data_IF_904283735546
#
_entry.id   IF_904283735546
#
_cell.length_a   1.000
_cell.length_b   1.000
_cell.length_c   1.000
_cell.angle_alpha   90.00
_cell.angle_beta   90.00
_cell.angle_gamma   90.00
#
_symmetry.space_group_name_H-M   'P 1'
#
loop_
_entity.id
_entity.type
_entity.pdbx_description
1 polymer ?
#
# COMPACT_ATOMS: atom_id res chain seq x y z
N UNK A 1 26.80 -9.71 5.17
CA UNK A 1 25.65 -9.30 5.89
C UNK A 1 24.44 -9.53 5.65
N UNK A 2 23.47 -10.17 6.04
CA UNK A 2 21.98 -10.27 5.57
C UNK A 2 21.53 -9.61 6.10
N UNK A 3 20.45 -8.79 5.31
CA UNK A 3 19.44 -7.92 5.40
C UNK A 3 18.16 -8.60 6.32
N UNK A 4 18.36 -8.57 7.27
CA UNK A 4 16.97 -8.99 8.59
C UNK A 4 15.85 -7.94 8.19
N UNK A 5 14.38 -8.86 8.06
CA UNK A 5 13.26 -7.40 8.18
C UNK A 5 12.92 -7.18 9.56
N UNK A 6 12.87 -6.41 10.29
CA UNK A 6 11.95 -6.04 11.55
C UNK A 6 10.46 -6.20 11.73
N UNK A 7 9.76 -7.00 12.08
CA UNK A 7 8.94 -8.04 12.78
C UNK A 7 8.15 -7.23 13.29
N UNK A 8 8.91 -6.52 14.36
CA UNK A 8 8.49 -6.13 15.54
C UNK A 8 6.76 -5.14 15.57
N UNK A 9 7.10 -4.65 14.57
CA UNK A 9 5.83 -3.53 14.50
C UNK A 9 4.77 -4.38 13.78
N UNK A 10 4.53 -5.20 13.20
CA UNK A 10 3.50 -6.25 12.12
C UNK A 10 2.46 -6.98 13.41
N UNK A 11 1.21 -6.98 13.54
CA UNK A 11 0.29 -7.28 14.19
C UNK A 11 0.48 -9.02 14.43
N UNK A 12 0.75 -9.66 15.44
CA UNK A 12 0.89 -11.31 15.17
C UNK A 12 -0.61 -11.83 15.56
N UNK A 13 -0.69 -12.79 14.98
CA UNK A 13 -1.97 -13.49 15.24
C UNK A 13 -2.08 -14.86 15.65
N UNK A 14 -3.08 -15.45 16.13
CA UNK A 14 -3.26 -16.97 16.72
C UNK A 14 -3.29 -17.74 15.58
N UNK A 15 -2.64 -18.84 15.05
CA UNK A 15 -3.19 -20.06 14.42
C UNK A 15 -2.45 -21.15 14.86
N UNK A 16 -3.32 -21.95 15.17
CA UNK A 16 -3.29 -23.21 15.94
C UNK A 16 -2.81 -22.95 17.34
N UNK A 17 -3.03 -22.30 18.50
CA UNK A 17 -2.57 -21.90 19.37
C UNK A 17 -1.48 -21.19 19.60
N UNK A 18 -0.41 -20.77 18.33
CA UNK A 18 0.55 -20.15 18.25
C UNK A 18 0.60 -18.79 17.65
N UNK A 19 1.35 -18.02 17.86
CA UNK A 19 1.31 -16.46 17.05
C UNK A 19 2.64 -16.64 16.16
N UNK A 20 1.98 -16.24 15.01
CA UNK A 20 2.65 -16.21 13.93
C UNK A 20 1.69 -14.87 13.05
N UNK A 21 2.61 -14.47 12.25
CA UNK A 21 3.23 -12.88 11.57
C UNK A 21 2.60 -13.21 10.05
N UNK A 22 1.54 -12.72 9.48
CA UNK A 22 0.47 -12.91 8.55
C UNK A 22 1.23 -12.47 6.91
N UNK A 23 1.40 -12.91 6.29
CA UNK A 23 2.25 -12.90 4.83
C UNK A 23 1.22 -11.55 4.29
N UNK A 24 0.08 -12.03 3.85
CA UNK A 24 -1.21 -11.48 3.07
C UNK A 24 -1.74 -10.60 4.54
N UNK A 25 -2.64 -10.24 4.08
CA UNK A 25 -4.14 -8.91 5.04
C UNK A 25 -5.10 -10.43 5.06
N UNK A 26 -5.21 -10.26 6.39
CA UNK A 26 -5.99 -11.75 6.55
C UNK A 26 -7.61 -10.85 6.70
N UNK A 27 -8.68 -11.97 5.93
CA UNK A 27 -10.03 -11.14 6.01
C UNK A 27 -10.70 -10.53 7.25
N UNK A 28 -10.46 -10.86 7.86
CA UNK A 28 -11.09 -11.22 9.87
C UNK A 28 -10.69 -10.74 10.72
N UNK A 29 -9.29 -10.05 10.28
CA UNK A 29 -8.05 -9.43 11.33
C UNK A 29 -8.78 -8.05 11.19
N UNK A 30 -9.63 -7.62 12.50
CA UNK A 30 -9.59 -6.38 12.81
C UNK A 30 -10.31 -6.25 14.24
N UNK A 31 -10.31 -6.31 14.87
CA UNK A 31 -11.47 -6.00 16.46
C UNK A 31 -11.50 -5.09 16.45
N UNK A 32 -12.18 -4.28 17.59
CA UNK A 32 -12.55 -2.69 17.81
C UNK A 32 -11.45 -1.89 18.12
N UNK A 33 -10.51 -2.07 17.37
CA UNK A 33 -9.50 -0.82 17.98
C UNK A 33 -9.74 -0.04 17.00
N UNK A 34 -9.38 1.70 18.06
CA UNK A 34 -8.86 2.20 16.88
C UNK A 34 -7.97 3.00 15.97
N UNK A 35 -6.44 2.19 16.26
CA UNK A 35 -5.66 2.34 15.59
C UNK A 35 -5.60 1.46 14.13
N UNK A 36 -5.00 2.13 13.15
CA UNK A 36 -5.04 1.43 11.31
C UNK A 36 -3.71 1.24 11.46
N UNK A 37 -3.68 0.48 10.71
CA UNK A 37 -2.35 -0.02 9.65
C UNK A 37 -2.25 1.38 8.81
N UNK A 38 -1.08 1.80 8.65
CA UNK A 38 -0.48 2.78 7.75
C UNK A 38 -0.52 2.28 6.61
N UNK A 39 -0.55 1.32 6.19
CA UNK A 39 -0.49 1.10 4.63
C UNK A 39 -2.52 0.85 3.89
N UNK A 40 -2.29 -0.06 4.77
CA UNK A 40 -4.18 -0.54 4.11
C UNK A 40 -5.50 0.16 5.04
N UNK A 41 -5.11 0.87 5.40
CA UNK A 41 -6.06 1.10 6.77
C UNK A 41 -6.87 0.57 7.50
N UNK A 42 -6.41 -0.99 7.66
CA UNK A 42 -7.56 -1.51 8.53
C UNK A 42 -7.20 -1.42 9.84
N UNK A 43 -7.78 -2.04 10.63
CA UNK A 43 -7.97 -1.66 12.15
C UNK A 43 -6.70 -2.93 12.83
N UNK A 44 -5.88 -2.30 13.67
CA UNK A 44 -4.50 -2.73 14.53
C UNK A 44 -4.71 -2.81 15.46
N UNK A 45 -4.12 -3.65 16.54
CA UNK A 45 -4.37 -3.03 18.02
C UNK A 45 -2.78 -2.63 17.85
N UNK A 46 -3.08 -1.81 19.35
CA UNK A 46 -1.53 -0.89 19.25
C UNK A 46 -0.73 -1.90 20.41
N UNK A 47 0.29 -1.93 20.45
CA UNK A 47 1.03 -1.43 19.75
C UNK A 47 1.67 -1.01 18.33
N UNK A 48 1.03 -2.28 17.76
CA UNK A 48 1.51 -2.87 16.14
C UNK A 48 0.89 -1.24 14.93
N UNK A 49 2.04 -1.51 14.02
CA UNK A 49 1.30 -0.32 13.17
C UNK A 49 1.11 -1.25 11.44
N UNK A 50 1.29 -2.04 11.31
CA UNK A 50 1.26 -3.15 10.09
C UNK A 50 0.32 -4.25 10.20
N UNK A 51 -0.46 -4.70 9.52
CA UNK A 51 -1.25 -5.99 9.64
C UNK A 51 -0.67 -7.24 9.45
N UNK A 52 0.49 -7.24 8.08
CA UNK A 52 1.10 -7.89 7.91
C UNK A 52 2.36 -7.51 7.46
N UNK A 53 2.75 -8.65 6.74
CA UNK A 53 4.52 -8.57 6.19
C UNK A 53 4.22 -7.79 5.23
N UNK A 54 3.38 -7.82 4.00
CA UNK A 54 2.92 -7.18 2.46
C UNK A 54 2.95 -5.61 3.09
N UNK A 55 2.12 -5.59 4.08
CA UNK A 55 1.96 -4.32 3.95
C UNK A 55 3.37 -3.12 5.06
N UNK A 56 4.22 -4.03 5.25
CA UNK A 56 5.38 -3.51 6.17
C UNK A 56 6.04 -3.01 4.71
N UNK A 57 6.46 -4.06 4.06
CA UNK A 57 6.80 -3.95 2.61
C UNK A 57 6.57 -3.10 1.88
N UNK A 58 5.70 -2.58 1.44
CA UNK A 58 4.68 -1.48 0.56
C UNK A 58 5.40 -0.24 1.06
N UNK A 59 5.78 -0.12 2.34
CA UNK A 59 6.22 1.05 2.95
C UNK A 59 7.74 1.35 2.64
N UNK A 60 8.44 0.04 3.33
CA UNK A 60 9.74 0.24 2.86
C UNK A 60 9.99 0.41 1.38
N UNK A 61 9.65 -0.32 0.45
CA UNK A 61 9.64 -0.12 -1.00
C UNK A 61 9.42 1.46 -1.62
N UNK A 62 8.48 1.72 -0.69
CA UNK A 62 7.97 3.17 -1.06
C UNK A 62 9.42 4.37 -0.98
N UNK A 63 9.68 3.83 0.43
CA UNK A 63 10.50 4.72 1.31
C UNK A 63 11.50 4.02 0.06
N UNK A 64 12.20 3.32 -0.10
CA UNK A 64 13.24 3.05 -1.06
C UNK A 64 12.98 3.82 -2.64
N UNK A 65 11.73 3.42 -3.32
CA UNK A 65 11.86 3.97 -4.70
C UNK A 65 11.76 5.86 -4.32
N UNK A 66 11.28 6.34 -3.15
CA UNK A 66 11.34 7.73 -3.08
C UNK A 66 12.70 8.23 -3.04
N UNK A 67 13.67 7.50 -2.22
CA UNK A 67 14.94 8.14 -2.28
C UNK A 67 15.45 7.68 -3.58
N UNK A 68 15.23 6.32 -4.28
CA UNK A 68 15.88 6.55 -5.64
C UNK A 68 15.45 7.52 -6.47
N UNK A 69 13.81 8.11 -6.04
CA UNK A 69 13.82 9.44 -6.98
C UNK A 69 14.34 10.39 -6.89
N UNK A 70 14.20 10.46 -5.66
CA UNK A 70 15.07 11.73 -4.58
C UNK A 70 16.38 12.04 -5.59
N UNK A 71 16.96 11.14 -5.22
CA UNK A 71 18.58 11.01 -5.77
C UNK A 71 18.31 11.74 -7.47
N UNK A 72 17.89 11.01 -8.32
CA UNK A 72 17.52 11.43 -9.72
C UNK A 72 16.67 12.55 -10.07
N UNK A 73 15.98 13.14 -9.13
CA UNK A 73 15.94 14.50 -9.01
C UNK A 73 16.46 15.37 -8.67
N UNK A 74 17.48 15.53 -7.75
CA UNK A 74 18.56 16.23 -7.62
C UNK A 74 19.76 16.36 -8.94
N UNK A 75 20.11 14.97 -9.46
CA UNK A 75 21.08 15.17 -10.51
C UNK A 75 20.29 15.54 -11.74
N UNK A 76 19.07 15.60 -12.27
CA UNK A 76 18.25 16.78 -13.53
C UNK A 76 18.09 17.79 -13.33
N UNK A 77 18.38 18.13 -11.98
CA UNK A 77 18.17 19.46 -11.63
C UNK A 77 19.15 20.76 -12.35
N UNK A 78 19.90 20.19 -13.28
CA UNK A 78 21.40 20.81 -14.23
C UNK A 78 20.45 20.91 -15.56
N UNK A 79 19.68 20.24 -15.85
CA UNK A 79 19.58 20.52 -17.58
C UNK A 79 17.74 20.15 -17.42
N UNK A 80 17.17 21.40 -17.55
CA UNK A 80 15.95 21.61 -18.51
C UNK A 80 14.90 23.11 -18.41
N UNK A 81 15.49 23.47 -19.37
CA UNK A 81 14.52 24.51 -19.93
C UNK A 81 13.25 24.11 -20.06
N UNK A 82 12.12 25.11 -20.40
CA UNK A 82 10.48 24.98 -20.48
C UNK A 82 10.17 24.06 -21.74
N UNK A 83 8.92 23.39 -21.47
CA UNK A 83 7.77 23.16 -22.49
C UNK A 83 7.14 22.36 -22.50
N UNK A 84 6.29 21.98 -23.08
CA UNK A 84 4.43 22.51 -22.42
C UNK A 84 3.67 20.76 -22.60
N UNK A 85 2.81 21.22 -21.62
CA UNK A 85 1.52 20.09 -21.02
C UNK A 85 0.97 19.21 -22.49
N UNK A 86 1.04 17.29 -21.95
CA UNK A 86 0.11 17.14 -22.92
C UNK A 86 -1.25 16.94 -22.55
N UNK A 87 -2.16 17.15 -23.34
CA UNK A 87 -3.57 16.98 -23.68
C UNK A 87 -4.07 15.47 -23.23
N UNK A 88 -5.10 15.52 -22.59
CA UNK A 88 -5.83 14.50 -22.01
C UNK A 88 -6.86 13.92 -23.04
N UNK A 89 -6.62 12.43 -23.28
CA UNK A 89 -7.63 11.83 -23.98
C UNK A 89 -8.89 11.70 -23.38
N UNK A 90 -10.00 11.68 -23.66
CA UNK A 90 -11.75 11.69 -22.98
C UNK A 90 -11.79 10.25 -23.49
N UNK A 91 -11.53 9.27 -22.46
CA UNK A 91 -11.58 7.85 -22.79
C UNK A 91 -13.85 8.03 -21.90
N UNK A 92 -14.33 7.95 -23.01
CA UNK A 92 -15.86 7.61 -22.80
C UNK A 92 -16.02 6.43 -21.79
N UNK A 93 -16.54 6.85 -20.70
CA UNK A 93 -17.41 5.61 -20.83
C UNK A 93 -18.46 5.17 -21.40
N UNK A 94 -18.92 3.64 -21.19
CA UNK A 94 -19.94 3.04 -21.84
C UNK A 94 -21.32 3.17 -21.14
N UNK A 95 -22.11 3.61 -22.23
CA UNK A 95 -23.53 4.27 -21.65
C UNK A 95 -24.54 3.85 -20.73
N UNK A 96 -25.58 4.23 -20.43
CA UNK A 96 -26.25 3.69 -19.31
C UNK A 96 -27.01 2.73 -19.92
N UNK A 97 -27.06 1.11 -19.41
CA UNK A 97 -27.18 0.17 -19.64
C UNK A 97 -28.79 0.24 -19.74
N UNK A 98 -29.50 -0.42 -21.12
CA UNK A 98 -30.49 -0.12 -21.10
C UNK A 98 -31.67 -1.61 -21.00
N UNK A 99 -32.52 -1.67 -20.09
CA UNK A 99 -32.70 -2.79 -19.27
C UNK A 99 -33.66 -3.61 -20.54
N UNK A 100 -33.49 -5.02 -20.43
CA UNK A 100 -34.15 -5.40 -21.72
C UNK A 100 -35.32 -5.83 -21.42
N UNK A 101 -36.35 -5.92 -21.81
CA UNK A 101 -37.83 -6.08 -22.31
C UNK A 101 -38.23 -7.79 -21.34
N UNK A 102 -39.18 -7.74 -20.81
CA UNK A 102 -39.63 -8.89 -20.17
C UNK A 102 -40.48 -9.88 -20.87
N UNK A 103 -39.82 -10.39 -21.29
CA UNK A 103 -40.83 -11.87 -21.89
C UNK A 103 -40.87 -12.80 -21.35
#
# INVERSE_FOLDING_TARGET
>A
MEKHLDCSQILPYKCNQLLVIAVKPLPHLGGPTKSRCKTCSRRVTRPYRYCCLDCQQVKWFLISCSIFLATRLVSNMVNKKRAPKPEHSLNKRKGKPSRAPFF
#
